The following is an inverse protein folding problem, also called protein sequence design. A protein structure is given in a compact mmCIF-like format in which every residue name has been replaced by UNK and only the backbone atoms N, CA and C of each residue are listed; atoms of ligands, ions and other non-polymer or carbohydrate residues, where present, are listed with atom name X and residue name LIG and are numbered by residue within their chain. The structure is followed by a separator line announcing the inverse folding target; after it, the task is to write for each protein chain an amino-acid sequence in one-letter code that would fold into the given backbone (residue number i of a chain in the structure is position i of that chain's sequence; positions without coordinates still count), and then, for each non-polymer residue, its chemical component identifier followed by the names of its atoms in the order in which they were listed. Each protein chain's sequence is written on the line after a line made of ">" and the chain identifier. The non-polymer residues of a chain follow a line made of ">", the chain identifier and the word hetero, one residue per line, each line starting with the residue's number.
data_IF_734540740935
#
_entry.id   IF_734540740935
#
_cell.length_a   1.000
_cell.length_b   1.000
_cell.length_c   1.000
_cell.angle_alpha   90.00
_cell.angle_beta   90.00
_cell.angle_gamma   90.00
#
_symmetry.space_group_name_H-M   'P 1'
#
loop_
_entity.id
_entity.type
_entity.pdbx_description
1 polymer ?
#
# COMPACT_ATOMS: atom_id res chain seq x y z
N UNK A 1 5.12 16.18 -7.05
CA UNK A 1 4.53 15.29 -5.74
C UNK A 1 3.42 14.05 -6.95
N UNK A 2 3.45 13.46 -6.27
CA UNK A 2 2.82 11.94 -6.08
C UNK A 2 1.29 12.16 -5.58
N UNK A 3 0.75 11.34 -5.99
CA UNK A 3 -0.36 11.36 -5.16
C UNK A 3 -0.84 9.61 -4.98
N UNK A 4 -1.83 9.38 -3.58
CA UNK A 4 -1.88 7.98 -3.13
C UNK A 4 -3.56 8.22 -3.01
N UNK A 5 -3.59 7.16 -3.57
CA UNK A 5 -5.09 6.75 -4.16
C UNK A 5 -5.62 5.35 -3.23
N UNK A 6 -6.39 5.26 -2.83
CA UNK A 6 -6.90 4.13 -2.29
C UNK A 6 -7.88 2.88 -3.18
N UNK A 7 -7.55 2.37 -3.76
CA UNK A 7 -8.42 1.43 -5.01
C UNK A 7 -9.54 0.58 -3.65
N UNK A 8 -10.65 0.57 -4.66
CA UNK A 8 -12.03 0.07 -4.32
C UNK A 8 -12.25 -1.39 -5.31
N UNK A 9 -13.22 -1.92 -4.26
CA UNK A 9 -13.91 -2.66 -4.76
C UNK A 9 -14.63 -2.51 -5.56
N UNK A 10 -15.68 -3.50 -6.38
CA UNK A 10 -16.59 -3.28 -6.97
C UNK A 10 -18.11 -3.04 -6.05
N UNK A 11 -18.06 -3.20 -5.14
CA UNK A 11 -18.72 -2.98 -3.59
C UNK A 11 -18.52 -1.86 -3.32
N UNK A 12 -17.46 -0.91 -3.69
CA UNK A 12 -17.23 -0.05 -3.18
C UNK A 12 -16.39 0.40 -1.98
N UNK A 13 -16.02 -0.69 -0.95
CA UNK A 13 -15.60 -0.98 -0.41
C UNK A 13 -13.66 -0.29 -0.87
N UNK A 14 -12.59 -0.26 0.32
CA UNK A 14 -11.47 0.75 -0.03
C UNK A 14 -11.14 0.07 1.44
N UNK A 15 -10.47 -1.27 1.00
CA UNK A 15 -9.47 -2.34 1.89
C UNK A 15 -8.40 -1.87 2.76
N UNK A 16 -7.83 -0.72 1.57
CA UNK A 16 -6.82 0.10 2.76
C UNK A 16 -7.54 0.95 3.86
N UNK A 17 -8.56 1.79 3.67
CA UNK A 17 -8.99 2.70 4.33
C UNK A 17 -9.72 1.90 5.72
N UNK A 18 -10.23 0.52 5.27
CA UNK A 18 -10.80 -0.03 6.85
C UNK A 18 -9.57 -0.40 7.69
N UNK A 19 -8.40 -1.04 6.78
CA UNK A 19 -7.39 -1.30 7.32
C UNK A 19 -6.79 -0.41 8.74
N UNK A 20 -6.68 0.94 7.78
CA UNK A 20 -6.16 1.93 8.57
C UNK A 20 -7.53 2.38 9.89
N UNK A 21 -8.52 2.27 9.79
CA UNK A 21 -9.73 2.65 10.80
C UNK A 21 -9.52 1.41 11.94
N UNK A 22 -9.18 -0.20 11.47
CA UNK A 22 -9.12 -0.73 12.54
C UNK A 22 -7.81 -0.35 13.48
N UNK A 23 -6.82 0.32 13.00
CA UNK A 23 -5.51 0.48 14.00
C UNK A 23 -6.12 1.31 15.06
N UNK A 24 -5.13 1.81 16.40
CA UNK A 24 -5.65 2.74 17.36
C UNK A 24 -5.09 3.97 16.77
N UNK A 25 -5.22 4.87 17.68
CA UNK A 25 -4.96 6.48 16.90
C UNK A 25 -3.71 6.78 16.69
N UNK A 26 -2.58 6.16 17.95
CA UNK A 26 -1.24 6.52 17.47
C UNK A 26 -0.58 5.82 16.31
N UNK A 27 -1.16 4.39 15.69
CA UNK A 27 -0.38 3.76 14.78
C UNK A 27 -1.14 4.37 13.44
N UNK A 28 -2.41 4.92 13.26
CA UNK A 28 -3.14 5.54 12.11
C UNK A 28 -2.21 6.78 12.02
N UNK A 29 -1.62 7.29 13.01
CA UNK A 29 -1.24 8.50 13.32
C UNK A 29 0.28 8.57 12.68
N UNK A 30 1.15 7.66 12.48
CA UNK A 30 2.13 7.29 12.07
C UNK A 30 1.82 7.06 10.50
N UNK A 31 0.64 5.98 10.02
CA UNK A 31 0.44 5.38 8.85
C UNK A 31 0.38 6.74 8.32
N UNK A 32 -0.43 7.76 9.04
CA UNK A 32 -0.72 9.03 7.95
C UNK A 32 0.42 9.70 7.64
N UNK A 33 1.33 10.06 8.54
CA UNK A 33 2.75 10.13 8.69
C UNK A 33 3.53 9.73 7.26
N UNK A 34 3.54 8.71 7.37
CA UNK A 34 4.72 8.00 6.16
C UNK A 34 4.12 8.05 5.01
N UNK A 35 2.53 7.59 5.05
CA UNK A 35 1.90 8.25 3.43
C UNK A 35 2.21 9.62 2.95
N UNK A 36 2.09 10.70 3.66
CA UNK A 36 2.59 11.83 3.34
C UNK A 36 3.94 12.00 3.07
N UNK A 37 4.44 11.55 3.71
CA UNK A 37 6.30 11.33 3.44
C UNK A 37 6.52 11.11 2.24
N UNK A 38 5.97 9.57 1.61
CA UNK A 38 6.22 8.95 0.73
C UNK A 38 4.93 9.79 -0.67
N UNK A 39 4.18 10.33 -0.50
CA UNK A 39 3.43 11.64 -1.28
C UNK A 39 4.04 12.57 -1.65
N UNK A 40 4.87 13.02 -0.69
CA UNK A 40 5.55 14.42 -0.97
C UNK A 40 6.83 14.77 -1.47
N UNK A 41 7.63 13.78 -1.14
CA UNK A 41 9.12 13.24 -1.33
C UNK A 41 8.96 12.59 -2.88
N UNK A 42 10.35 13.44 -3.36
CA UNK A 42 10.42 13.37 -4.90
C UNK A 42 11.30 11.42 -5.04
N UNK A 43 11.99 11.70 -4.03
CA UNK A 43 13.14 10.26 -3.16
C UNK A 43 12.68 9.59 -1.76
N UNK A 44 12.04 8.41 -2.29
CA UNK A 44 12.04 7.77 -0.60
C UNK A 44 12.54 6.78 -0.99
N UNK A 45 13.38 6.76 0.71
CA UNK A 45 13.99 5.61 1.33
C UNK A 45 13.11 4.05 1.07
N UNK A 46 14.69 2.91 0.22
CA UNK A 46 13.96 1.87 0.72
C UNK A 46 13.15 0.96 1.67
N UNK A 47 13.69 2.40 3.32
CA UNK A 47 13.12 1.59 4.28
C UNK A 47 11.45 1.90 4.29
N UNK A 48 10.61 2.79 3.57
CA UNK A 48 9.94 3.16 3.28
C UNK A 48 9.27 2.57 2.33
N UNK A 49 9.59 2.78 1.17
CA UNK A 49 9.06 2.69 -0.37
C UNK A 49 10.12 1.89 -1.06
N UNK A 50 9.40 0.34 -1.49
CA UNK A 50 10.35 -0.44 -2.12
C UNK A 50 9.58 -1.33 -3.45
N UNK A 51 10.18 -1.47 -4.54
CA UNK A 51 9.39 -2.37 -5.36
C UNK A 51 9.75 -3.78 -5.08
N UNK A 52 9.02 -4.74 -4.94
CA UNK A 52 8.74 -6.17 -4.64
C UNK A 52 9.52 -6.48 -6.22
N UNK A 53 10.89 -7.64 -5.77
CA UNK A 53 11.11 -8.22 -6.88
C UNK A 53 10.33 -9.54 -7.59
N UNK A 54 10.03 -9.06 -8.82
CA UNK A 54 9.40 -10.92 -9.16
C UNK A 54 8.11 -10.49 -8.75
N UNK A 55 7.74 -9.76 -9.34
CA UNK A 55 6.19 -9.27 -9.15
C UNK A 55 5.77 -8.26 -10.34
N UNK A 56 4.48 -8.02 -10.51
CA UNK A 56 4.00 -7.43 -11.34
C UNK A 56 3.45 -5.70 -11.52
N UNK A 57 5.11 -5.41 -10.80
CA UNK A 57 5.71 -3.74 -10.63
C UNK A 57 4.85 -3.36 -9.35
N UNK A 58 4.79 -4.26 -8.49
CA UNK A 58 3.90 -4.23 -6.87
C UNK A 58 4.93 -3.53 -6.17
N UNK A 59 4.40 -2.36 -5.36
CA UNK A 59 5.39 -1.64 -4.54
C UNK A 59 4.93 -1.82 -3.17
N UNK A 60 5.81 -1.64 -2.55
CA UNK A 60 5.06 -1.85 -1.18
C UNK A 60 5.63 -0.61 -0.05
N UNK A 61 4.86 -0.13 0.78
CA UNK A 61 5.00 1.31 1.43
C UNK A 61 5.30 0.17 3.09
N UNK A 62 6.54 0.76 3.80
CA UNK A 62 6.51 -0.15 4.87
C UNK A 62 6.57 1.13 6.07
N UNK A 63 5.16 0.61 6.93
CA UNK A 63 5.58 1.51 8.01
C UNK A 63 5.68 0.90 9.51
N UNK A 64 6.63 1.45 10.14
CA UNK A 64 7.00 0.70 11.57
C UNK A 64 6.55 1.44 12.67
N UNK A 65 5.49 0.78 13.45
CA UNK A 65 5.25 1.13 14.98
C UNK A 65 5.66 0.66 15.78
N UNK A 66 6.87 0.67 16.63
CA UNK A 66 7.29 -0.10 18.24
C UNK A 66 7.54 -1.52 17.57
N UNK A 67 6.66 -2.55 18.11
CA UNK A 67 7.46 -3.96 17.46
C UNK A 67 5.65 -4.52 16.50
N UNK A 68 5.21 -3.44 15.67
CA UNK A 68 4.54 -3.70 14.84
C UNK A 68 5.10 -3.22 13.66
N UNK A 69 4.60 -3.78 12.54
CA UNK A 69 5.10 -3.93 10.77
C UNK A 69 3.57 -3.58 10.32
N UNK A 70 3.35 -2.35 9.65
CA UNK A 70 2.35 -2.48 8.83
C UNK A 70 3.04 -2.53 7.17
N UNK A 71 2.22 -2.81 6.04
CA UNK A 71 2.80 -2.96 5.06
C UNK A 71 1.52 -2.83 3.81
N UNK A 72 1.59 -1.94 2.87
CA UNK A 72 0.99 -1.37 2.00
C UNK A 72 1.46 -1.76 0.77
N UNK A 73 0.27 -2.55 -0.02
CA UNK A 73 0.86 -2.70 -1.16
C UNK A 73 0.08 -2.07 -2.38
N UNK A 74 0.59 -1.68 -3.12
CA UNK A 74 0.14 -1.06 -4.80
C UNK A 74 1.01 -0.65 -5.84
N UNK A 75 0.72 0.30 -6.64
CA UNK A 75 1.32 0.07 -7.90
C UNK A 75 0.96 1.25 -8.24
N UNK A 76 1.87 1.62 -9.66
CA UNK A 76 1.92 3.27 -9.91
C UNK A 76 0.95 3.19 -10.95
N UNK A 77 0.30 4.72 -11.22
CA UNK A 77 -0.48 4.81 -12.64
C UNK A 77 0.06 6.44 -12.61
N UNK A 78 1.05 6.87 -13.67
CA UNK A 78 1.66 8.19 -13.79
C UNK A 78 2.35 8.53 -12.23
N UNK A 79 1.88 9.55 -11.96
CA UNK A 79 2.23 10.05 -10.97
C UNK A 79 1.41 9.76 -9.68
N UNK A 80 0.74 8.31 -9.48
CA UNK A 80 -0.17 8.31 -8.68
C UNK A 80 0.28 6.99 -8.35
N UNK A 81 0.32 6.95 -6.88
CA UNK A 81 0.34 5.10 -6.09
C UNK A 81 -1.13 4.88 -6.14
N UNK A 82 -1.35 3.60 -6.31
CA UNK A 82 -2.79 2.84 -6.26
C UNK A 82 -2.62 1.99 -4.83
N UNK A 83 -2.93 2.30 -3.44
CA UNK A 83 -3.00 1.47 -3.18
C UNK A 83 -4.05 0.06 -2.47
N UNK A 84 -3.64 -1.32 -2.79
CA UNK A 84 -4.72 -2.10 -3.10
C UNK A 84 -4.78 -2.76 -1.84
N UNK A 85 -4.18 -2.98 -0.80
CA UNK A 85 -4.36 -3.68 0.29
C UNK A 85 -3.60 -3.74 1.51
N UNK A 86 -3.20 -3.76 2.71
CA UNK A 86 -2.80 -3.70 3.78
C UNK A 86 -3.03 -4.50 4.63
N UNK A 87 -1.71 -4.64 5.34
CA UNK A 87 -1.81 -6.22 6.46
C UNK A 87 -0.72 -5.47 7.34
N UNK A 88 -0.42 -6.74 8.31
CA UNK A 88 0.01 -6.48 9.61
C UNK A 88 1.35 -7.33 9.22
N UNK A 89 2.57 -7.01 8.87
CA UNK A 89 3.35 -7.97 8.82
C UNK A 89 3.98 -9.02 10.04
N UNK A 90 3.93 -10.05 9.94
CA UNK A 90 4.96 -11.25 10.89
C UNK A 90 5.83 -12.10 10.74
N UNK A 91 5.90 -11.88 9.48
CA UNK A 91 7.27 -12.59 8.82
C UNK A 91 8.19 -11.50 8.30
N UNK A 92 9.34 -12.17 8.01
CA UNK A 92 10.56 -11.65 7.28
C UNK A 92 10.06 -11.11 5.89
N UNK A 93 8.94 -12.12 5.13
CA UNK A 93 8.96 -12.15 3.69
C UNK A 93 7.55 -11.63 3.45
N UNK A 94 7.13 -10.48 2.45
CA UNK A 94 6.01 -10.19 2.34
C UNK A 94 5.26 -11.46 1.79
N UNK A 95 4.22 -11.72 2.28
CA UNK A 95 3.56 -12.70 1.65
C UNK A 95 3.07 -13.12 0.80
N UNK A 96 3.25 -14.00 0.04
CA UNK A 96 2.58 -14.31 -1.69
C UNK A 96 0.96 -13.85 -1.75
N UNK A 97 0.46 -14.68 -0.84
CA UNK A 97 -1.23 -14.21 -1.25
C UNK A 97 -1.70 -12.67 -0.93
N UNK A 98 -0.69 -11.94 0.03
CA UNK A 98 -0.77 -10.53 -0.43
C UNK A 98 -0.09 -10.05 -1.75
N UNK A 99 0.73 -10.74 -2.33
CA UNK A 99 1.16 -10.10 -3.63
C UNK A 99 0.31 -10.46 -4.75
N UNK A 100 -0.50 -11.71 -4.26
CA UNK A 100 -1.45 -11.91 -5.75
C UNK A 100 -2.48 -11.20 -5.47
N UNK A 101 -2.96 -10.78 -4.46
CA UNK A 101 -3.85 -10.32 -4.03
C UNK A 101 -3.87 -8.77 -5.06
N UNK A 102 -2.57 -8.19 -4.49
CA UNK A 102 -2.18 -6.84 -4.88
C UNK A 102 -2.45 -6.82 -6.36
N UNK A 103 -1.57 -7.93 -7.04
CA UNK A 103 -1.56 -8.31 -8.49
C UNK A 103 -3.18 -8.35 -9.14
N UNK A 104 -3.91 -9.06 -8.60
CA UNK A 104 -5.39 -9.30 -9.12
C UNK A 104 -6.41 -7.70 -8.91
N UNK A 105 -5.92 -7.09 -7.85
CA UNK A 105 -6.74 -5.56 -7.81
C UNK A 105 -6.06 -4.94 -8.86
N UNK A 106 -4.12 -4.59 -9.36
CA UNK A 106 -4.30 -3.71 -10.26
C UNK A 106 -5.29 -4.37 -11.31
N UNK A 107 -5.00 -5.83 -11.55
CA UNK A 107 -5.26 -5.84 -13.05
C UNK A 107 -6.59 -5.51 -12.96
N UNK A 108 -7.87 -5.86 -12.17
CA UNK A 108 -9.20 -5.31 -12.04
C UNK A 108 -9.33 -3.78 -12.05
N UNK A 109 -8.12 -2.89 -11.85
CA UNK A 109 -8.32 -1.33 -11.68
C UNK A 109 -8.28 -1.19 -13.18
N UNK A 110 -7.34 -1.99 -14.20
CA UNK A 110 -7.19 -1.50 -15.30
C UNK A 110 -8.68 -1.92 -16.10
N UNK A 111 -8.81 -3.14 -16.00
CA UNK A 111 -10.06 -3.61 -16.68
C UNK A 111 -11.21 -2.78 -16.62
N UNK A 112 -11.80 -1.77 -15.26
CA UNK A 112 -12.59 -0.91 -15.44
C UNK A 112 -12.66 0.39 -15.99
N UNK A 113 -11.27 0.88 -16.50
CA UNK A 113 -10.90 1.89 -17.37
C UNK A 113 -10.92 1.69 -18.73
N UNK A 114 -11.03 0.81 -18.89
CA UNK A 114 -11.23 0.20 -20.08
C UNK A 114 -12.85 0.85 -20.94
#
# INVERSE_FOLDING_TARGET
>A
MKEIEFFKTSSGHSPVEEFIDSLNFKEAKKVAWILRLVRDLERVREEYLKKLKSTDDIWEIRVQYGSNAFRFLGFYESNKIILTNAFSKKTQKTPEKEIKLAEQRKREYYERKK
#
